data_IF_829328203320
#
_entry.id   IF_829328203320
#
_cell.length_a   1.000
_cell.length_b   1.000
_cell.length_c   1.000
_cell.angle_alpha   90.00
_cell.angle_beta   90.00
_cell.angle_gamma   90.00
#
_symmetry.space_group_name_H-M   'P 1'
#
loop_
_entity.id
_entity.type
_entity.pdbx_description
1 polymer ?
#
# COMPACT_ATOMS: atom_id res chain seq x y z
N UNK A 1 -4.30 2.71 -4.02
CA UNK A 1 -5.56 3.59 -3.09
C UNK A 1 -6.80 2.96 -3.08
N UNK A 2 -7.37 2.70 -1.93
CA UNK A 2 -8.65 2.34 -1.80
C UNK A 2 -9.79 3.69 -0.97
N UNK A 3 -9.90 4.62 -1.81
CA UNK A 3 -10.12 6.01 -1.10
C UNK A 3 -11.77 5.92 -1.44
N UNK A 4 -12.48 5.52 -0.52
CA UNK A 4 -14.03 5.15 -0.26
C UNK A 4 -14.66 4.45 0.91
N UNK A 5 -13.40 3.72 1.37
CA UNK A 5 -14.35 2.40 1.64
C UNK A 5 -12.95 2.64 3.52
N UNK A 6 -14.13 2.64 4.16
CA UNK A 6 -13.86 2.51 6.04
C UNK A 6 -12.99 1.13 6.05
N UNK A 7 -11.97 1.01 6.43
CA UNK A 7 -11.13 0.04 6.31
C UNK A 7 -12.10 -1.08 6.81
N UNK A 8 -12.58 -2.19 5.89
CA UNK A 8 -13.50 -2.91 6.17
C UNK A 8 -12.61 -3.97 6.72
N UNK A 9 -13.48 -3.88 8.61
CA UNK A 9 -12.95 -4.80 9.26
C UNK A 9 -13.56 -6.42 9.33
N UNK A 10 -13.69 -6.54 8.00
CA UNK A 10 -13.72 -8.37 7.22
C UNK A 10 -12.49 -8.26 6.98
N UNK A 11 -11.93 -9.49 7.65
CA UNK A 11 -10.66 -10.52 7.36
C UNK A 11 -10.49 -10.68 5.85
N UNK A 12 -11.73 -10.80 5.36
CA UNK A 12 -11.79 -10.42 3.72
C UNK A 12 -11.52 -10.20 2.79
N UNK A 13 -11.07 -8.69 3.96
CA UNK A 13 -11.05 -7.66 2.71
C UNK A 13 -9.76 -7.91 1.67
N UNK A 14 -8.59 -8.53 2.18
CA UNK A 14 -7.17 -8.41 1.27
C UNK A 14 -7.72 -9.35 -0.05
N UNK A 15 -8.53 -10.90 0.42
CA UNK A 15 -8.92 -11.74 -0.58
C UNK A 15 -9.19 -10.80 -1.61
N UNK A 16 -10.43 -10.10 -1.11
CA UNK A 16 -11.47 -9.36 -2.08
C UNK A 16 -10.20 -8.29 -3.03
N UNK A 17 -9.57 -7.32 -2.38
CA UNK A 17 -8.90 -6.60 -2.79
C UNK A 17 -7.63 -6.53 -3.72
N UNK A 18 -6.96 -7.65 -3.37
CA UNK A 18 -6.14 -8.41 -4.08
C UNK A 18 -6.81 -9.05 -5.73
N UNK A 19 -7.28 -9.70 -5.29
CA UNK A 19 -8.11 -10.20 -7.04
C UNK A 19 -8.78 -8.68 -7.49
N UNK A 20 -9.52 -8.01 -7.34
CA UNK A 20 -9.69 -7.32 -7.62
C UNK A 20 -9.08 -5.97 -8.79
N UNK A 21 -7.72 -6.18 -7.60
CA UNK A 21 -6.94 -5.21 -8.25
C UNK A 21 -5.77 -5.93 -9.18
N UNK A 22 -6.03 -7.38 -9.51
CA UNK A 22 -5.24 -8.33 -10.11
C UNK A 22 -4.13 -8.26 -9.99
N UNK A 23 -3.81 -8.48 -8.44
CA UNK A 23 -2.54 -9.04 -8.28
C UNK A 23 -2.07 -10.57 -7.46
N UNK A 24 -3.49 -11.04 -8.33
CA UNK A 24 -3.55 -12.35 -7.87
C UNK A 24 -3.41 -12.94 -8.85
N UNK A 25 -3.23 -12.37 -10.02
CA UNK A 25 -3.17 -12.78 -11.71
C UNK A 25 -1.68 -13.20 -11.97
N UNK A 26 -2.05 -14.58 -12.74
CA UNK A 26 -0.22 -15.73 -12.76
C UNK A 26 0.40 -16.01 -11.13
N UNK A 27 0.32 -15.34 -10.14
CA UNK A 27 0.79 -15.46 -9.16
C UNK A 27 0.16 -15.14 -8.01
N UNK A 28 0.19 -15.34 -5.98
CA UNK A 28 0.07 -14.46 -5.27
C UNK A 28 0.77 -13.34 -5.42
N UNK A 29 0.70 -12.56 -5.00
CA UNK A 29 1.57 -11.34 -4.71
C UNK A 29 1.89 -11.20 -3.37
N UNK A 30 3.10 -11.70 -3.09
CA UNK A 30 3.18 -11.83 -1.62
C UNK A 30 3.18 -10.92 -0.47
N UNK A 31 3.17 -10.07 -0.65
CA UNK A 31 2.91 -8.34 0.31
C UNK A 31 2.24 -7.42 -0.66
N UNK A 32 1.16 -6.89 0.00
CA UNK A 32 0.86 -5.32 -0.71
C UNK A 32 0.25 -4.12 0.67
N UNK A 33 0.34 -3.06 0.46
CA UNK A 33 -0.53 -2.41 1.39
C UNK A 33 -1.61 -1.53 0.50
N UNK A 34 -2.57 -1.52 0.84
CA UNK A 34 -3.74 -0.27 0.65
C UNK A 34 -3.61 1.03 1.55
N UNK A 35 -4.12 1.80 1.10
CA UNK A 35 -3.97 3.53 1.93
C UNK A 35 -5.58 3.95 1.99
N UNK A 36 -6.50 4.31 2.50
CA UNK A 36 -7.51 4.63 3.03
C UNK A 36 -7.55 6.32 3.02
N UNK A 37 -6.92 6.96 2.43
CA UNK A 37 -6.57 8.35 2.55
C UNK A 37 -7.33 8.81 0.80
N UNK A 38 -7.65 10.25 1.12
CA UNK A 38 -7.67 10.80 -0.12
C UNK A 38 -6.30 11.01 -1.34
N UNK A 39 -6.64 10.95 -2.58
CA UNK A 39 -5.70 10.24 -4.00
C UNK A 39 -4.48 12.39 -3.04
N UNK A 40 -5.01 13.21 -3.06
CA UNK A 40 -5.02 14.46 -2.85
C UNK A 40 -3.86 13.98 -1.76
N UNK A 41 -3.87 13.49 -0.35
CA UNK A 41 -2.96 13.52 0.73
C UNK A 41 -1.98 12.82 0.25
N UNK A 42 -2.37 11.55 -0.25
CA UNK A 42 -1.26 10.78 -0.34
C UNK A 42 0.00 11.58 -1.69
N UNK A 43 -1.04 12.10 -2.64
CA UNK A 43 -0.13 12.85 -3.41
C UNK A 43 0.97 13.45 -3.09
N UNK A 44 0.25 14.60 -1.98
CA UNK A 44 1.17 15.61 -1.37
C UNK A 44 2.41 15.27 0.06
N UNK A 45 2.35 13.62 -0.31
CA UNK A 45 3.50 13.09 0.09
C UNK A 45 5.03 13.12 -0.40
N UNK A 46 4.62 13.30 -1.91
CA UNK A 46 5.97 13.45 -2.91
C UNK A 46 6.56 14.96 -2.39
N UNK A 47 5.83 15.85 -1.94
CA UNK A 47 6.20 17.18 -1.06
C UNK A 47 6.59 17.38 0.72
N UNK A 48 6.75 16.22 1.46
CA UNK A 48 6.79 16.05 3.13
C UNK A 48 8.39 15.82 3.16
N UNK A 49 8.38 14.82 4.04
CA UNK A 49 10.22 14.89 4.33
C UNK A 49 10.66 13.35 3.59
N UNK A 50 11.73 14.05 3.29
CA UNK A 50 12.56 13.20 2.10
C UNK A 50 13.49 12.08 3.00
N UNK A 51 13.42 10.99 2.46
CA UNK A 51 14.37 9.46 2.87
C UNK A 51 14.99 8.96 1.64
N UNK A 52 15.75 8.08 2.34
CA UNK A 52 16.25 7.23 1.49
C UNK A 52 15.47 6.36 1.66
N UNK A 53 15.11 5.45 -0.11
CA UNK A 53 14.38 4.39 -0.24
C UNK A 53 15.05 3.38 0.35
N UNK A 54 14.39 1.82 0.55
CA UNK A 54 15.05 0.56 0.80
C UNK A 54 15.73 0.33 0.10
N UNK A 55 15.95 0.31 -1.58
CA UNK A 55 16.89 0.34 -2.74
C UNK A 55 17.62 1.10 -3.09
N UNK A 56 17.69 2.16 -1.89
CA UNK A 56 18.96 3.26 -1.81
C UNK A 56 18.66 4.56 -2.78
N UNK A 57 17.57 4.48 -3.45
CA UNK A 57 17.30 5.73 -4.42
C UNK A 57 16.95 6.88 -3.06
N UNK A 58 17.05 8.11 -3.82
CA UNK A 58 16.43 9.64 -2.74
C UNK A 58 15.30 9.96 -3.43
N UNK A 59 14.52 9.37 -4.24
CA UNK A 59 12.96 9.99 -4.84
C UNK A 59 12.13 9.47 -3.68
N UNK A 60 12.40 8.92 -2.58
CA UNK A 60 11.53 8.09 -1.81
C UNK A 60 10.71 9.32 -0.44
N UNK A 61 9.52 9.69 -0.11
CA UNK A 61 9.05 10.62 0.89
C UNK A 61 8.07 9.80 1.70
N UNK A 62 8.60 10.45 3.29
CA UNK A 62 7.81 10.07 4.50
C UNK A 62 6.70 10.66 4.37
N UNK A 63 5.41 10.41 4.98
CA UNK A 63 4.32 11.52 5.71
C UNK A 63 4.39 11.74 6.51
N UNK A 64 4.17 13.22 6.59
CA UNK A 64 4.23 14.08 8.21
C UNK A 64 3.09 13.47 8.85
N UNK A 65 2.11 12.74 8.44
CA UNK A 65 0.74 12.32 9.20
C UNK A 65 1.09 10.70 9.36
N UNK A 66 0.49 9.64 10.25
CA UNK A 66 -0.29 8.57 10.14
C UNK A 66 -0.85 8.99 8.90
N UNK A 67 -1.13 7.56 8.85
CA UNK A 67 -2.35 6.98 7.66
C UNK A 67 -3.10 6.05 7.88
N UNK A 68 -4.36 5.95 7.52
CA UNK A 68 -5.46 4.85 7.59
C UNK A 68 -4.29 3.60 6.43
N UNK A 69 -3.94 2.71 6.93
CA UNK A 69 -3.77 1.49 5.59
C UNK A 69 -4.25 -0.18 6.13
N UNK A 70 -3.96 -0.97 5.00
CA UNK A 70 -4.31 -2.40 5.23
C UNK A 70 -3.11 -2.97 4.46
N UNK A 71 -2.56 -3.81 5.41
CA UNK A 71 -1.38 -4.48 5.27
C UNK A 71 -2.19 -5.82 4.89
N UNK A 72 -1.86 -6.47 3.55
CA UNK A 72 -2.19 -7.90 2.76
C UNK A 72 -0.87 -8.68 2.52
N UNK A 73 -0.88 -9.59 3.45
CA UNK A 73 -0.04 -10.88 3.47
C UNK A 73 -0.01 -12.26 3.30
N UNK A 74 0.23 -12.74 2.26
CA UNK A 74 -0.12 -13.99 1.89
C UNK A 74 -0.01 -14.93 2.81
N UNK A 75 -1.28 -15.96 3.16
CA UNK A 75 -1.01 -16.64 4.33
C UNK A 75 0.39 -17.98 4.09
N UNK A 76 0.59 -18.92 4.68
CA UNK A 76 1.14 -19.97 4.33
C UNK A 76 1.08 -21.01 3.84
N UNK A 77 -0.39 -21.06 3.84
CA UNK A 77 -1.80 -21.64 3.34
C UNK A 77 -2.41 -21.34 1.89
N UNK A 78 -1.88 -20.62 1.43
CA UNK A 78 -1.94 -20.04 0.03
C UNK A 78 -1.47 -20.53 -0.81
N UNK A 79 -1.95 -20.92 -2.25
CA UNK A 79 -1.33 -21.32 -3.14
C UNK A 79 -2.32 -20.78 -4.35
N UNK A 80 -1.99 -20.70 -5.55
CA UNK A 80 -2.46 -20.36 -6.89
C UNK A 80 -2.75 -21.13 -7.69
N UNK A 81 -4.70 -21.33 -8.01
CA UNK A 81 -5.21 -19.86 -8.20
C UNK A 81 -5.65 -19.56 -7.00
N UNK A 82 -5.93 -19.99 -5.93
CA UNK A 82 -6.48 -20.04 -4.55
C UNK A 82 -5.33 -18.75 -3.51
N UNK A 83 -5.47 -17.43 -3.92
CA UNK A 83 -4.61 -16.69 -3.09
C UNK A 83 -5.46 -16.02 -1.89
N UNK A 84 -4.99 -16.78 -0.65
CA UNK A 84 -5.20 -16.36 0.36
C UNK A 84 -4.43 -15.08 1.24
N UNK A 85 -4.93 -14.54 2.02
CA UNK A 85 -4.47 -13.15 2.76
C UNK A 85 -4.64 -12.93 3.97
N UNK A 86 -3.63 -12.48 4.63
CA UNK A 86 -4.30 -12.32 6.14
C UNK A 86 -4.21 -10.66 6.04
N UNK A 87 -5.46 -9.82 6.49
CA UNK A 87 -5.60 -8.98 6.51
C UNK A 87 -5.60 -8.05 7.86
N UNK A 88 -4.23 -7.34 8.03
CA UNK A 88 -4.08 -6.24 9.00
C UNK A 88 -4.26 -4.44 8.77
N UNK A 89 -5.04 -3.71 9.34
CA UNK A 89 -5.36 -2.90 10.26
C UNK A 89 -4.48 -1.57 10.61
N UNK A 90 -3.78 -0.62 10.40
CA UNK A 90 -3.04 -0.15 11.18
C UNK A 90 -3.27 1.31 11.00
N UNK A 91 -2.49 2.44 11.58
CA UNK A 91 -2.19 3.74 11.17
C UNK A 91 -0.84 3.53 10.95
N UNK A 92 -0.06 4.33 10.29
CA UNK A 92 1.45 4.43 9.65
C UNK A 92 2.09 5.22 9.00
N UNK A 93 3.04 5.89 9.29
CA UNK A 93 3.66 6.99 8.28
C UNK A 93 3.72 6.20 7.28
N UNK A 94 3.52 6.37 5.76
CA UNK A 94 3.96 5.56 4.30
C UNK A 94 5.15 6.22 3.52
N UNK A 95 5.95 5.62 3.44
CA UNK A 95 7.15 5.99 2.48
C UNK A 95 6.60 5.61 0.90
N UNK A 96 6.51 6.70 0.37
CA UNK A 96 6.61 6.65 -1.36
C UNK A 96 7.88 7.03 -2.28
N UNK A 97 8.11 6.31 -3.08
CA UNK A 97 9.01 6.32 -4.03
C UNK A 97 8.02 7.53 -5.04
N UNK A 98 8.31 8.75 -5.44
CA UNK A 98 8.32 9.66 -6.58
C UNK A 98 8.56 9.86 -7.28
N UNK A 99 7.78 10.27 -8.18
CA UNK A 99 8.46 10.46 -10.17
C UNK A 99 7.61 11.42 -11.53
N UNK A 100 8.02 11.61 -12.08
CA UNK A 100 7.43 12.30 -13.05
C UNK A 100 6.77 13.88 -12.79
N UNK A 101 6.01 14.80 -13.62
CA UNK A 101 5.92 16.81 -13.65
C UNK A 101 4.35 15.74 -13.95
N UNK A 102 3.63 16.38 -13.08
CA UNK A 102 3.88 16.92 -11.62
C UNK A 102 4.80 15.64 -10.45
N UNK A 103 5.51 16.11 -9.99
CA UNK A 103 6.09 14.51 -9.37
C UNK A 103 4.60 13.56 -7.80
N UNK A 104 4.68 12.82 -8.15
CA UNK A 104 3.32 11.55 -7.49
C UNK A 104 4.00 10.27 -7.10
N UNK A 105 2.82 9.94 -6.26
CA UNK A 105 3.51 8.48 -6.10
C UNK A 105 3.20 7.53 -7.36
N UNK A 106 4.43 7.14 -7.22
CA UNK A 106 5.29 5.75 -8.37
C UNK A 106 4.85 4.35 -7.68
N UNK A 107 5.78 3.85 -6.33
CA UNK A 107 5.96 3.29 -5.72
C UNK A 107 5.53 3.36 -4.17
N UNK A 108 5.16 2.21 -3.77
CA UNK A 108 5.24 1.96 -2.05
C UNK A 108 6.36 1.28 -1.47
N UNK A 109 7.17 2.11 -0.79
CA UNK A 109 8.16 1.65 -0.10
C UNK A 109 8.20 1.29 1.26
N UNK A 110 7.49 1.29 2.41
CA UNK A 110 7.14 1.42 3.36
C UNK A 110 6.57 2.04 4.45
N UNK A 111 5.82 1.32 5.18
CA UNK A 111 4.80 1.45 6.48
C UNK A 111 6.13 1.56 7.69
N UNK A 112 5.80 2.93 8.06
CA UNK A 112 6.38 3.14 10.20
C UNK A 112 5.62 3.27 10.98
#
# INVERSE_FOLDING_TARGET
MDSGNSPSSSSNYCNLMMCCRKMTQGKCKPVNTFVHESLADVKAVCSQKKVTCKNGQTNCYQSKSTMRITDCRETGSSKYPNCAYKTTQVEKHIIVACGGKPSVPVHFDASE
#
